data_IF_738817212818
#
_entry.id   IF_738817212818
#
_cell.length_a   1.000
_cell.length_b   1.000
_cell.length_c   1.000
_cell.angle_alpha   90.00
_cell.angle_beta   90.00
_cell.angle_gamma   90.00
#
_symmetry.space_group_name_H-M   'P 1'
#
loop_
_entity.id
_entity.type
_entity.pdbx_description
1 polymer ?
#
# COMPACT_ATOMS: atom_id res chain seq x y z
N UNK A 1 27.32 22.35 10.62
CA UNK A 1 26.14 21.61 10.33
C UNK A 1 25.46 21.38 9.88
N UNK A 2 25.43 20.34 8.42
CA UNK A 2 24.60 19.55 8.22
C UNK A 2 22.91 20.17 7.48
N UNK A 3 22.44 20.87 6.62
CA UNK A 3 21.21 21.07 6.32
C UNK A 3 20.99 20.03 5.12
N UNK A 4 21.63 19.40 4.27
CA UNK A 4 21.75 18.49 3.30
C UNK A 4 21.49 17.36 3.85
N UNK A 5 21.54 16.75 5.28
CA UNK A 5 21.60 15.60 6.01
C UNK A 5 19.82 15.80 6.18
N UNK A 6 19.59 16.61 6.64
CA UNK A 6 18.18 16.80 7.36
C UNK A 6 17.17 16.72 5.81
N UNK A 7 17.30 16.98 4.64
CA UNK A 7 16.57 17.23 3.61
C UNK A 7 16.54 15.54 2.90
N UNK A 8 17.78 15.08 3.11
CA UNK A 8 17.92 13.60 2.61
C UNK A 8 17.32 12.37 3.95
N UNK A 9 17.45 13.03 4.92
CA UNK A 9 16.81 12.36 6.20
C UNK A 9 15.23 12.35 6.00
N UNK A 10 15.13 13.33 5.70
CA UNK A 10 13.26 13.45 5.62
C UNK A 10 12.86 13.03 4.34
N UNK A 11 13.56 12.78 2.99
CA UNK A 11 13.31 12.15 1.87
C UNK A 11 13.18 10.67 2.14
N UNK A 12 14.49 10.01 2.46
CA UNK A 12 14.43 8.36 3.34
C UNK A 12 13.49 8.31 4.04
N UNK A 13 13.02 9.10 5.12
CA UNK A 13 11.65 8.56 5.68
C UNK A 13 10.03 8.63 4.89
N UNK A 14 9.86 8.99 4.29
CA UNK A 14 9.18 9.32 3.18
C UNK A 14 8.85 8.00 2.50
N UNK A 15 10.01 8.18 1.95
CA UNK A 15 10.34 6.39 0.72
C UNK A 15 10.23 4.90 1.62
N UNK A 16 10.30 5.10 2.90
CA UNK A 16 10.33 4.36 4.01
C UNK A 16 8.91 3.89 4.34
N UNK A 17 7.85 5.53 4.54
CA UNK A 17 6.84 4.98 4.99
C UNK A 17 6.20 4.76 3.98
N UNK A 18 6.37 5.13 2.48
CA UNK A 18 5.77 4.71 1.43
C UNK A 18 5.33 3.15 0.75
N UNK A 19 7.17 2.65 1.27
CA UNK A 19 7.32 1.13 0.96
C UNK A 19 6.69 0.04 1.84
N UNK A 20 6.56 1.01 3.70
CA UNK A 20 5.27 0.19 4.94
C UNK A 20 4.08 0.18 3.79
N UNK A 21 3.56 1.25 3.71
CA UNK A 21 2.10 1.29 3.35
C UNK A 21 1.65 0.48 1.76
N UNK A 22 2.54 0.27 1.10
CA UNK A 22 2.80 -0.40 -0.14
C UNK A 22 2.53 -2.19 0.61
N UNK A 23 3.74 -2.07 1.58
CA UNK A 23 3.89 -4.08 1.82
C UNK A 23 2.25 -4.02 2.61
N UNK A 24 1.73 -3.17 3.55
CA UNK A 24 0.59 -3.56 3.88
C UNK A 24 -0.18 -3.64 3.31
N UNK A 25 -0.27 -2.81 2.62
CA UNK A 25 -1.52 -3.27 1.08
C UNK A 25 -1.45 -4.64 0.31
N UNK A 26 0.02 -4.92 -0.12
CA UNK A 26 -0.18 -6.04 -0.73
C UNK A 26 -0.37 -7.45 0.58
N UNK A 27 -0.13 -7.35 1.79
CA UNK A 27 -0.35 -8.14 2.75
C UNK A 27 -1.66 -8.53 2.42
N UNK A 28 -2.25 -7.17 2.69
CA UNK A 28 -4.15 -6.89 2.87
C UNK A 28 -4.28 -7.99 1.61
N UNK A 29 -3.87 -7.58 0.31
CA UNK A 29 -4.87 -8.42 -0.76
C UNK A 29 -4.32 -9.95 -0.65
N UNK A 30 -3.06 -10.27 0.08
CA UNK A 30 -2.80 -11.98 -0.23
C UNK A 30 -3.75 -12.14 1.01
N UNK A 31 -4.13 -11.85 2.08
CA UNK A 31 -5.25 -11.84 2.84
C UNK A 31 -6.37 -12.69 2.82
N UNK A 32 -7.01 -11.48 1.19
CA UNK A 32 -8.10 -11.56 1.00
C UNK A 32 -8.14 -12.36 -0.01
N UNK A 33 -6.94 -13.05 -0.78
CA UNK A 33 -7.02 -13.05 -2.27
C UNK A 33 -7.32 -12.61 -3.28
N UNK A 34 -6.73 -11.09 -3.11
CA UNK A 34 -7.20 -10.69 -4.03
C UNK A 34 -5.40 -9.94 -4.79
N UNK A 35 -5.34 -9.82 -5.99
CA UNK A 35 -4.44 -9.30 -6.81
C UNK A 35 -4.17 -7.47 -6.61
N UNK A 36 -2.88 -7.70 -5.81
CA UNK A 36 -2.97 -5.75 -5.12
C UNK A 36 -2.50 -5.39 -6.93
N UNK A 37 -2.06 -5.75 -8.12
CA UNK A 37 -1.58 -5.12 -9.49
C UNK A 37 -2.94 -4.50 -9.84
N UNK A 38 -4.06 -5.35 -9.94
CA UNK A 38 -5.32 -5.24 -10.51
C UNK A 38 -6.43 -4.02 -9.87
N UNK A 39 -6.24 -4.40 -8.38
CA UNK A 39 -6.39 -2.74 -7.28
C UNK A 39 -5.59 -1.35 -7.39
N UNK A 40 -4.49 -1.55 -7.60
CA UNK A 40 -3.55 -0.15 -8.08
C UNK A 40 -4.14 -0.15 -8.77
N UNK A 41 -4.07 -0.58 -10.21
CA UNK A 41 -4.32 0.08 -11.33
C UNK A 41 -5.45 0.18 -11.79
N UNK A 42 -6.79 -0.10 -10.79
CA UNK A 42 -8.31 0.50 -10.81
C UNK A 42 -8.34 1.96 -10.01
N UNK A 43 -6.88 1.88 -8.87
CA UNK A 43 -7.39 3.76 -8.65
C UNK A 43 -6.07 4.61 -9.43
N UNK A 44 -4.89 3.80 -10.28
CA UNK A 44 -4.44 4.87 -10.86
C UNK A 44 -4.02 4.16 -12.29
N UNK A 45 -4.86 4.42 -13.07
CA UNK A 45 -5.07 3.20 -13.93
C UNK A 45 -3.79 4.04 -15.23
N UNK A 46 -3.97 5.44 -15.06
CA UNK A 46 -3.05 6.21 -15.85
C UNK A 46 -1.38 6.15 -15.86
N UNK A 47 -1.29 5.35 -14.33
CA UNK A 47 0.19 5.21 -13.61
C UNK A 47 0.93 3.75 -14.56
N UNK A 48 1.60 4.10 -15.74
CA UNK A 48 1.81 2.65 -16.39
C UNK A 48 3.18 2.26 -15.92
N UNK A 49 3.17 0.97 -14.94
CA UNK A 49 4.17 0.12 -14.13
C UNK A 49 4.48 1.41 -13.09
N UNK A 50 4.00 0.47 -11.66
CA UNK A 50 4.16 0.94 -10.44
C UNK A 50 5.83 0.39 -10.14
N UNK A 51 6.99 0.74 -10.70
CA UNK A 51 8.18 0.25 -10.74
C UNK A 51 8.11 0.03 -8.77
N UNK A 52 8.05 0.82 -7.86
CA UNK A 52 7.82 0.71 -6.23
C UNK A 52 7.02 -0.49 -5.98
N UNK A 53 6.02 -0.83 -6.50
CA UNK A 53 5.00 -1.59 -6.11
C UNK A 53 5.68 -2.97 -6.15
N UNK A 54 6.12 -3.17 -7.39
CA UNK A 54 7.13 -4.52 -8.01
C UNK A 54 8.09 -4.50 -7.27
N UNK A 55 8.84 -3.69 -6.69
CA UNK A 55 10.29 -3.68 -6.20
C UNK A 55 9.89 -4.22 -4.45
N UNK A 56 8.28 -3.81 -4.20
CA UNK A 56 8.04 -4.21 -2.66
C UNK A 56 7.46 -5.46 -3.09
N UNK A 57 6.76 -5.81 -4.04
CA UNK A 57 6.40 -7.49 -3.92
C UNK A 57 7.32 -8.39 -4.16
N UNK A 58 8.72 -8.21 -5.33
CA UNK A 58 10.09 -9.19 -4.66
C UNK A 58 10.72 -9.32 -3.79
N UNK A 59 10.71 -7.91 -2.88
CA UNK A 59 11.37 -7.60 -1.28
C UNK A 59 10.71 -7.92 -0.39
N UNK A 60 9.00 -8.36 -0.67
CA UNK A 60 8.57 -9.03 0.79
C UNK A 60 8.73 -9.92 0.86
N UNK A 61 9.64 -10.31 1.56
CA UNK A 61 9.44 -11.61 2.40
C UNK A 61 8.35 -11.25 3.26
N UNK A 62 7.33 -11.83 3.27
CA UNK A 62 6.08 -11.47 4.21
C UNK A 62 6.61 -12.84 5.42
N UNK A 63 7.53 -12.11 6.26
CA UNK A 63 7.70 -12.77 7.55
C UNK A 63 7.30 -12.58 8.08
N UNK A 64 5.74 -11.41 8.59
CA UNK A 64 4.91 -11.84 9.59
C UNK A 64 3.33 -11.75 9.19
N UNK A 65 2.79 -12.57 9.77
CA UNK A 65 1.25 -13.08 9.81
C UNK A 65 0.87 -11.65 10.15
N UNK A 66 0.98 -10.70 9.87
CA UNK A 66 0.12 -9.06 10.47
C UNK A 66 -1.14 -9.29 9.69
N UNK A 67 -1.93 -9.76 10.50
CA UNK A 67 -3.73 -9.35 10.25
C UNK A 67 -3.91 -8.02 10.02
N UNK A 68 -4.52 -7.62 8.94
CA UNK A 68 -4.64 -6.31 8.75
C UNK A 68 -6.04 -6.67 8.25
N UNK A 69 -7.15 -6.29 9.23
CA UNK A 69 -8.71 -6.29 8.82
C UNK A 69 -8.80 -4.76 7.78
N UNK A 70 -10.02 -5.15 6.93
CA UNK A 70 -10.31 -4.24 5.92
C UNK A 70 -10.16 -2.64 6.61
N UNK A 71 -10.96 -2.60 7.48
CA UNK A 71 -10.52 -1.08 8.61
C UNK A 71 -9.33 -0.66 8.00
N UNK A 72 -8.64 -1.24 8.86
CA UNK A 72 -7.19 -0.89 9.45
C UNK A 72 -6.36 -0.81 8.45
N UNK A 73 -7.03 -1.26 6.95
CA UNK A 73 -6.10 -1.37 5.45
C UNK A 73 -6.59 0.50 5.50
N UNK A 74 -8.02 0.72 4.98
CA UNK A 74 -8.86 1.78 4.89
C UNK A 74 -8.21 2.92 5.83
N UNK A 75 -7.69 3.27 6.86
CA UNK A 75 -7.51 4.12 7.89
C UNK A 75 -5.77 4.27 7.24
N UNK A 76 -4.82 3.50 7.34
CA UNK A 76 -3.58 3.44 6.22
C UNK A 76 -3.67 4.18 5.29
N UNK A 77 -4.70 3.95 4.81
CA UNK A 77 -4.55 4.63 3.01
C UNK A 77 -4.78 5.89 3.42
N UNK A 78 -5.44 6.12 3.98
CA UNK A 78 -6.39 7.41 4.28
C UNK A 78 -4.66 8.38 5.26
N UNK A 79 -4.46 7.51 6.24
CA UNK A 79 -3.29 8.68 6.77
C UNK A 79 -2.32 9.08 5.69
N UNK A 80 -2.10 7.87 4.58
CA UNK A 80 -0.92 8.43 3.45
C UNK A 80 -1.40 9.46 2.61
N UNK A 81 -2.56 9.15 2.35
CA UNK A 81 -3.34 10.25 1.49
C UNK A 81 -3.35 9.88 0.14
N UNK A 82 -3.93 8.27 0.03
CA UNK A 82 -4.26 7.22 -1.00
C UNK A 82 -5.68 7.24 -1.14
N UNK A 83 -6.12 8.36 -0.66
CA UNK A 83 -7.88 8.19 -1.48
C UNK A 83 -8.65 7.26 -2.42
N UNK A 84 -7.93 7.76 -3.51
CA UNK A 84 -8.41 6.75 -4.23
C UNK A 84 -8.36 5.40 -4.30
N UNK A 85 -7.28 5.06 -3.77
CA UNK A 85 -6.77 3.38 -3.56
C UNK A 85 -7.65 2.96 -1.98
N UNK A 86 -7.86 3.89 -0.93
CA UNK A 86 -8.92 3.65 -0.34
C UNK A 86 -10.73 3.39 -0.84
N UNK A 87 -10.99 4.15 -1.61
CA UNK A 87 -12.38 4.31 -2.38
C UNK A 87 -12.54 2.46 -3.57
N UNK A 88 -11.27 2.47 -4.03
CA UNK A 88 -11.36 1.44 -4.67
C UNK A 88 -11.34 0.00 -3.70
N UNK A 89 -10.60 -0.16 -2.60
CA UNK A 89 -10.32 -1.42 -1.59
C UNK A 89 -11.81 -1.08 -0.95
N UNK A 90 -12.38 -0.24 -0.60
CA UNK A 90 -13.84 -0.10 -0.14
C UNK A 90 -14.79 -0.61 -0.38
N UNK A 91 -14.85 -0.05 -2.39
CA UNK A 91 -15.63 -1.09 -3.33
C UNK A 91 -15.77 -2.27 -3.04
N UNK A 92 -14.43 -2.79 -3.12
CA UNK A 92 -14.09 -4.09 -3.66
C UNK A 92 -14.31 -5.03 -2.34
N UNK A 93 -14.47 -4.36 -0.65
CA UNK A 93 -14.62 -4.75 0.34
C UNK A 93 -15.91 -5.09 0.60
N UNK A 94 -16.96 -4.38 -0.21
CA UNK A 94 -18.51 -4.23 -0.27
C UNK A 94 -18.89 -5.40 -0.87
N UNK A 95 -17.99 -5.73 -1.91
CA UNK A 95 -17.88 -7.14 -2.43
C UNK A 95 -17.76 -8.43 -2.56
N UNK A 96 -17.14 -8.25 -1.63
CA UNK A 96 -16.15 -9.47 -0.33
C UNK A 96 -17.52 -10.02 -0.02
N UNK A 97 -18.00 -11.28 -0.18
CA UNK A 97 -19.03 -11.58 1.11
C UNK A 97 -19.02 -11.64 2.37
N UNK A 98 -19.27 -11.10 3.50
CA UNK A 98 -19.24 -11.10 4.72
C UNK A 98 -19.05 -12.47 4.75
N UNK A 99 -18.23 -13.08 5.56
CA UNK A 99 -17.88 -14.65 6.10
C UNK A 99 -18.03 -14.86 7.41
#
# INVERSE_FOLDING_TARGET
>A
MDFKSIDEQVIQKYQEDEQLMIRLFVQWCKNNQLNPIELYSRAYPEQLENLTMKKVMEDAEFEDEIDIDNEMMLDVLQLFGNDDLAFVLSDEISRLPEN
#
